data_IF_700136049098
#
_entry.id   IF_700136049098
#
_cell.length_a   1.000
_cell.length_b   1.000
_cell.length_c   1.000
_cell.angle_alpha   90.00
_cell.angle_beta   90.00
_cell.angle_gamma   90.00
#
_symmetry.space_group_name_H-M   'P 1'
#
loop_
_entity.id
_entity.type
_entity.pdbx_description
1 polymer ?
#
# COMPACT_ATOMS: atom_id res chain seq x y z
N UNK A 1 -13.03 6.16 -9.78
CA UNK A 1 -12.73 5.96 -11.36
C UNK A 1 -12.65 4.45 -11.85
N UNK A 2 -13.07 4.25 -13.08
CA UNK A 2 -12.90 2.89 -13.37
C UNK A 2 -11.99 2.53 -13.47
N UNK A 3 -11.16 1.42 -13.17
CA UNK A 3 -9.57 0.61 -13.20
C UNK A 3 -9.97 0.09 -14.76
N UNK A 4 -9.48 0.04 -15.43
CA UNK A 4 -9.20 -0.49 -16.60
C UNK A 4 -8.27 -1.29 -16.90
N UNK A 5 -8.60 -2.22 -17.87
CA UNK A 5 -7.18 -3.29 -18.52
C UNK A 5 -5.80 -2.60 -18.30
N UNK A 6 -6.14 -1.43 -19.12
CA UNK A 6 -4.45 -0.87 -18.99
C UNK A 6 -3.81 -0.10 -17.83
N UNK A 7 -4.90 0.62 -16.70
CA UNK A 7 -4.22 0.49 -15.40
C UNK A 7 -3.31 -0.70 -15.09
N UNK A 8 -4.60 -1.85 -14.73
CA UNK A 8 -4.00 -3.18 -14.51
C UNK A 8 -2.44 -3.19 -15.10
N UNK A 9 -2.32 -3.52 -16.36
CA UNK A 9 -1.26 -3.84 -16.92
C UNK A 9 -0.27 -2.97 -16.50
N UNK A 10 -0.47 -1.43 -16.57
CA UNK A 10 1.22 -0.53 -16.08
C UNK A 10 1.20 -0.86 -14.65
N UNK A 11 0.39 -1.12 -13.83
CA UNK A 11 0.75 -1.32 -12.06
C UNK A 11 1.37 -2.92 -12.35
N UNK A 12 1.17 -3.64 -13.12
CA UNK A 12 1.92 -4.68 -13.12
C UNK A 12 3.58 -4.73 -13.86
N UNK A 13 3.64 -3.73 -14.40
CA UNK A 13 4.81 -3.09 -15.03
C UNK A 13 5.85 -1.74 -13.65
N UNK A 14 4.90 -1.95 -12.81
CA UNK A 14 5.22 -1.43 -11.71
C UNK A 14 6.18 -2.35 -10.60
N UNK A 15 7.24 -1.30 -9.86
CA UNK A 15 7.65 -1.87 -8.74
C UNK A 15 8.92 -3.12 -9.49
N UNK A 16 9.40 -3.40 -10.93
CA UNK A 16 10.11 -3.55 -11.44
C UNK A 16 9.43 -5.33 -11.67
N UNK A 17 8.27 -5.22 -12.24
CA UNK A 17 7.65 -6.50 -11.89
C UNK A 17 7.06 -7.21 -10.86
N UNK A 18 6.94 -7.10 -9.81
CA UNK A 18 7.20 -7.90 -8.73
C UNK A 18 5.47 -8.40 -8.79
N UNK A 19 4.57 -7.68 -8.82
CA UNK A 19 3.34 -8.35 -9.38
C UNK A 19 2.54 -8.35 -10.72
N UNK A 20 3.54 -8.52 -11.24
CA UNK A 20 3.37 -9.16 -12.68
C UNK A 20 2.77 -10.89 -13.25
N UNK A 21 2.98 -11.54 -12.19
CA UNK A 21 2.61 -13.11 -12.31
C UNK A 21 1.19 -12.90 -11.87
N UNK A 22 0.67 -13.27 -13.32
CA UNK A 22 -1.14 -13.59 -13.16
C UNK A 22 -1.56 -14.79 -12.73
N UNK A 23 -0.54 -15.89 -12.67
CA UNK A 23 -1.28 -17.15 -11.88
C UNK A 23 -1.14 -16.66 -10.31
N UNK A 24 -0.48 -15.90 -9.97
CA UNK A 24 -0.20 -15.35 -8.59
C UNK A 24 -1.26 -14.63 -8.15
N UNK A 25 -1.27 -13.33 -8.73
CA UNK A 25 -1.79 -11.90 -8.65
C UNK A 25 -3.09 -12.27 -10.14
N UNK A 26 -4.52 -12.76 -9.42
CA UNK A 26 -5.36 -12.55 -10.45
C UNK A 26 -5.18 -10.91 -10.55
N UNK A 27 -6.29 -10.58 -12.34
CA UNK A 27 -6.67 -9.32 -12.33
C UNK A 27 -7.39 -8.92 -11.68
N UNK A 28 -8.38 -9.47 -11.06
CA UNK A 28 -9.71 -9.50 -10.24
C UNK A 28 -9.10 -8.84 -8.96
N UNK A 29 -8.28 -9.31 -8.37
CA UNK A 29 -7.72 -8.83 -7.18
C UNK A 29 -6.69 -7.56 -7.42
N UNK A 30 -6.15 -7.33 -8.53
CA UNK A 30 -5.25 -6.43 -8.66
C UNK A 30 -6.45 -5.57 -8.59
N UNK A 31 -7.06 -5.73 -9.34
CA UNK A 31 -8.44 -4.49 -9.77
C UNK A 31 -9.00 -3.96 -8.71
N UNK A 32 -9.54 -4.86 -7.72
CA UNK A 32 -10.57 -4.72 -6.36
C UNK A 32 -9.33 -3.80 -5.57
N UNK A 33 -8.31 -4.10 -5.81
CA UNK A 33 -7.07 -3.56 -4.67
C UNK A 33 -7.14 -2.22 -5.06
N UNK A 34 -7.20 -1.81 -6.42
CA UNK A 34 -6.76 -0.97 -7.24
C UNK A 34 -7.90 -0.23 -6.96
N UNK A 35 -9.00 -0.15 -6.64
CA UNK A 35 -10.44 0.44 -6.41
C UNK A 35 -10.08 1.48 -4.94
N UNK A 36 -9.59 -0.15 -4.23
CA UNK A 36 -9.44 0.37 -2.92
C UNK A 36 -8.55 1.70 -2.63
N UNK A 37 -7.53 1.34 -2.98
CA UNK A 37 -6.14 2.32 -3.61
C UNK A 37 -6.76 3.99 -4.25
N UNK A 38 -7.96 4.14 -5.37
CA UNK A 38 -8.51 5.42 -5.44
C UNK A 38 -9.44 5.75 -4.36
N UNK A 39 -10.12 5.50 -3.68
CA UNK A 39 -10.93 5.10 -1.91
C UNK A 39 -9.96 6.05 -1.91
N UNK A 40 -8.82 5.72 -0.90
CA UNK A 40 -7.71 6.46 -0.39
C UNK A 40 -6.52 7.60 -0.90
N UNK A 41 -6.93 8.06 -2.26
CA UNK A 41 -6.07 8.73 -3.05
C UNK A 41 -7.62 10.16 -3.86
N UNK A 42 -9.17 9.60 -3.44
CA UNK A 42 -9.55 10.04 -3.60
C UNK A 42 -9.93 11.89 -3.24
N UNK A 43 -8.97 11.97 -2.17
CA UNK A 43 -8.99 13.41 -1.71
C UNK A 43 -8.51 14.32 -3.12
N UNK A 44 -9.08 16.10 -2.84
CA UNK A 44 -9.05 17.16 -3.99
C UNK A 44 -6.91 16.80 -3.96
N UNK A 45 -6.38 16.73 -2.84
CA UNK A 45 -4.86 16.80 -3.04
C UNK A 45 -4.38 16.11 -3.64
N UNK A 46 -4.34 14.68 -4.40
CA UNK A 46 -3.79 14.60 -5.12
C UNK A 46 -4.03 14.66 -6.45
N UNK A 47 -4.67 15.22 -7.45
CA UNK A 47 -5.09 15.76 -8.31
C UNK A 47 -5.74 14.48 -8.97
N UNK A 48 -5.98 15.18 -10.63
CA UNK A 48 -6.32 14.10 -11.04
C UNK A 48 -5.79 12.75 -11.92
N UNK A 49 -6.56 11.41 -11.86
CA UNK A 49 -5.44 10.41 -11.91
C UNK A 49 -4.71 10.86 -13.73
N UNK A 50 -3.32 9.89 -14.12
CA UNK A 50 -3.03 9.66 -15.55
C UNK A 50 -1.85 8.85 -15.45
N UNK A 51 -1.77 7.84 -16.52
CA UNK A 51 -0.92 6.58 -16.47
C UNK A 51 0.52 7.12 -16.61
N UNK A 52 0.71 8.73 -16.69
CA UNK A 52 2.42 9.34 -17.09
C UNK A 52 2.82 9.00 -15.96
N UNK A 53 4.20 8.98 -15.93
CA UNK A 53 5.12 8.52 -15.11
C UNK A 53 5.02 9.52 -13.76
N UNK A 54 4.95 10.98 -13.95
CA UNK A 54 5.00 11.58 -12.81
C UNK A 54 3.51 11.97 -12.36
N UNK A 55 2.42 11.52 -12.34
CA UNK A 55 1.37 11.63 -12.08
C UNK A 55 1.35 11.39 -10.43
N UNK A 56 0.86 12.03 -9.80
CA UNK A 56 0.88 12.13 -8.23
C UNK A 56 0.19 11.16 -7.82
N UNK A 57 -1.00 11.08 -8.11
CA UNK A 57 -2.06 10.23 -7.40
C UNK A 57 -1.82 8.32 -8.70
N UNK A 58 -1.40 8.68 -9.49
CA UNK A 58 -0.81 7.14 -9.54
C UNK A 58 0.26 7.02 -8.71
N UNK A 59 0.94 7.29 -8.33
CA UNK A 59 2.08 7.25 -7.47
C UNK A 59 1.47 6.79 -6.23
N UNK A 60 0.69 7.64 -5.94
CA UNK A 60 0.10 7.21 -4.49
C UNK A 60 -0.95 6.00 -4.41
N UNK A 61 -1.49 5.89 -5.67
CA UNK A 61 -2.76 4.97 -5.94
C UNK A 61 -1.85 3.47 -5.52
N UNK A 62 -0.39 3.80 -6.51
CA UNK A 62 0.09 1.97 -6.96
C UNK A 62 0.89 1.65 -5.37
N UNK A 63 1.38 2.64 -4.93
CA UNK A 63 1.92 2.44 -3.07
C UNK A 63 1.25 1.84 -1.98
N UNK A 64 -0.39 2.29 -2.11
CA UNK A 64 -0.98 2.25 -1.50
C UNK A 64 -1.80 0.45 -1.71
N UNK A 65 -1.53 0.41 -2.78
CA UNK A 65 -2.26 -1.22 -3.62
C UNK A 65 -0.73 -2.20 -3.52
N UNK A 66 0.15 -1.72 -3.55
CA UNK A 66 1.49 -2.64 -3.61
C UNK A 66 1.72 -3.01 -1.92
N UNK A 67 1.03 -1.87 -0.86
CA UNK A 67 1.34 -1.99 0.28
C UNK A 67 0.25 -3.14 0.70
N UNK A 68 -1.13 -3.15 0.39
CA UNK A 68 -2.43 -3.74 0.71
C UNK A 68 -1.75 -5.62 0.02
N UNK A 69 -1.27 -5.08 -0.72
CA UNK A 69 -0.88 -7.00 -1.50
C UNK A 69 0.07 -7.53 -0.27
N UNK A 70 1.05 -6.37 -0.48
CA UNK A 70 2.05 -7.23 0.64
C UNK A 70 1.81 -7.09 1.86
N UNK A 71 0.76 -6.60 2.76
CA UNK A 71 0.46 -6.68 4.02
C UNK A 71 -0.79 -7.83 4.35
N UNK A 72 -1.37 -8.09 3.64
CA UNK A 72 -2.32 -9.03 3.60
C UNK A 72 -2.31 -9.94 3.15
N UNK A 73 -1.69 -10.31 1.85
CA UNK A 73 -1.44 -11.66 1.32
C UNK A 73 -0.40 -11.86 1.77
N UNK A 74 1.15 -11.30 1.94
CA UNK A 74 2.24 -11.51 2.10
C UNK A 74 3.20 -12.22 0.42
N UNK A 75 3.44 -13.07 0.79
CA UNK A 75 3.96 -14.32 -0.87
C UNK A 75 2.97 -14.90 -1.16
N UNK A 76 1.86 -15.23 -0.43
CA UNK A 76 0.86 -16.22 -1.30
C UNK A 76 -1.05 -15.59 -1.22
N UNK A 77 -1.05 -15.27 -2.32
CA UNK A 77 -2.57 -14.72 -2.33
C UNK A 77 -3.52 -15.99 -2.40
N UNK A 78 -2.92 -17.31 -2.79
CA UNK A 78 -4.47 -18.13 -2.77
C UNK A 78 -4.52 -18.81 -1.22
N UNK A 79 -3.57 -18.25 -0.03
CA UNK A 79 -4.27 -18.25 0.93
C UNK A 79 -5.55 -17.53 1.57
N UNK A 80 -5.76 -16.41 0.69
CA UNK A 80 -6.74 -15.45 0.63
C UNK A 80 -6.07 -14.17 2.09
N UNK A 81 -7.25 -13.23 2.64
CA UNK A 81 -6.56 -12.36 3.71
C UNK A 81 -7.11 -12.82 4.90
N UNK A 82 -6.30 -13.33 5.93
CA UNK A 82 -6.68 -13.60 6.89
C UNK A 82 -7.33 -12.50 7.71
N UNK A 83 -8.44 -13.05 8.12
CA UNK A 83 -9.68 -11.70 8.83
C UNK A 83 -8.82 -11.17 10.22
N UNK A 84 -8.02 -11.55 10.87
CA UNK A 84 -7.31 -11.87 12.02
C UNK A 84 -6.25 -9.90 12.22
N UNK A 85 -7.17 -8.90 12.94
CA UNK A 85 -6.69 -8.01 12.95
C UNK A 85 -5.34 -8.09 13.52
N UNK A 86 -4.39 -7.96 12.52
CA UNK A 86 -2.32 -7.87 12.69
C UNK A 86 -1.94 -6.68 13.39
N UNK A 87 -2.60 -6.60 14.63
CA UNK A 87 -2.35 -6.09 16.28
C UNK A 87 -1.02 -5.84 16.14
N UNK A 88 -0.10 -4.49 16.63
CA UNK A 88 1.44 -4.61 16.81
C UNK A 88 1.08 -5.64 17.72
N UNK A 89 1.23 -7.00 17.72
CA UNK A 89 2.01 -7.86 18.86
C UNK A 89 3.55 -7.37 19.63
N UNK A 90 3.68 -6.18 20.23
CA UNK A 90 4.79 -6.37 21.22
C UNK A 90 4.80 -7.48 22.36
N UNK A 91 5.38 -8.22 21.48
CA UNK A 91 5.70 -9.30 22.68
C UNK A 91 6.89 -8.90 23.47
N UNK A 92 7.19 -9.10 24.37
CA UNK A 92 8.11 -9.05 25.25
C UNK A 92 8.03 -10.20 26.69
N UNK A 93 9.54 -11.32 25.99
CA UNK A 93 9.66 -12.19 27.26
C UNK A 93 10.62 -12.22 28.18
N UNK A 94 10.51 -12.29 29.20
CA UNK A 94 11.70 -11.72 30.78
C UNK A 94 12.36 -13.19 30.47
N UNK A 95 13.59 -13.79 30.51
CA UNK A 95 14.46 -15.37 30.77
C UNK A 95 14.53 -15.25 29.57
N UNK A 96 16.27 -15.67 29.50
CA UNK A 96 17.77 -15.79 28.51
C UNK A 96 16.45 -15.55 26.65
N UNK A 97 16.11 -15.03 26.23
CA UNK A 97 16.40 -13.79 24.70
C UNK A 97 15.36 -12.49 25.11
N UNK A 98 15.74 -11.49 25.07
CA UNK A 98 14.84 -10.62 24.58
C UNK A 98 15.63 -9.35 23.58
N UNK A 99 15.25 -9.54 22.34
CA UNK A 99 15.90 -8.15 21.63
C UNK A 99 15.59 -7.82 21.22
N UNK A 100 15.74 -5.83 20.70
CA UNK A 100 15.50 -4.64 20.74
C UNK A 100 14.83 -4.53 19.30
N UNK A 101 13.46 -3.30 19.22
CA UNK A 101 13.04 -3.07 18.19
C UNK A 101 12.93 -1.31 18.76
N UNK A 102 13.75 -0.27 17.67
CA UNK A 102 13.56 1.21 17.62
C UNK A 102 12.13 1.56 17.94
N UNK A 103 11.70 1.90 18.62
CA UNK A 103 9.99 2.69 19.04
C UNK A 103 10.12 3.97 18.48
N UNK A 104 10.19 4.26 17.22
CA UNK A 104 9.90 5.44 16.50
C UNK A 104 8.24 5.86 17.08
N UNK A 105 8.13 6.70 17.20
CA UNK A 105 7.13 7.26 18.42
C UNK A 105 5.51 7.03 17.95
N UNK A 106 5.20 6.30 18.91
CA UNK A 106 3.39 5.36 18.87
C UNK A 106 2.67 6.15 17.38
N UNK A 107 2.43 5.64 16.14
CA UNK A 107 1.84 5.88 15.33
C UNK A 107 0.27 5.34 16.11
N UNK A 108 -0.82 6.49 15.86
CA UNK A 108 -2.21 6.15 15.43
C UNK A 108 -2.57 4.82 15.06
N UNK A 109 -2.68 4.24 15.97
CA UNK A 109 -3.07 2.69 15.54
C UNK A 109 -4.09 2.29 13.77
N UNK A 110 -4.72 3.64 13.59
CA UNK A 110 -4.67 4.08 12.17
C UNK A 110 -3.77 4.09 11.02
N UNK A 111 -2.87 4.48 11.46
CA UNK A 111 -1.53 4.71 10.47
C UNK A 111 -0.28 3.61 10.95
N UNK A 112 -0.57 2.93 11.52
CA UNK A 112 0.88 2.18 12.37
C UNK A 112 0.84 0.85 11.12
N UNK A 113 -0.68 0.47 10.02
CA UNK A 113 -0.55 -0.90 9.47
C UNK A 113 0.07 0.26 8.24
N UNK A 114 0.28 1.23 7.29
CA UNK A 114 1.05 1.46 7.01
C UNK A 114 2.46 1.62 7.00
N UNK A 115 2.84 1.62 8.30
CA UNK A 115 4.58 1.22 8.38
C UNK A 115 5.26 0.05 8.16
N UNK A 116 4.63 -1.32 8.05
CA UNK A 116 4.81 -2.38 8.16
C UNK A 116 5.53 -2.81 6.76
N UNK A 117 5.32 -1.57 5.86
CA UNK A 117 5.81 -2.36 4.20
C UNK A 117 6.54 -0.89 3.97
N UNK A 118 7.66 -1.31 2.54
CA UNK A 118 8.13 -0.29 2.28
C UNK A 118 7.11 0.84 1.53
N UNK A 119 6.16 0.06 1.03
CA UNK A 119 5.22 0.69 0.13
C UNK A 119 4.35 1.26 1.23
N UNK A 120 3.97 1.46 1.98
CA UNK A 120 2.96 1.68 3.05
C UNK A 120 3.93 2.70 3.23
N UNK A 121 5.05 3.14 3.93
CA UNK A 121 6.06 3.72 4.68
C UNK A 121 5.97 5.17 3.45
N UNK A 122 6.35 4.88 2.15
CA UNK A 122 5.86 5.84 0.74
C UNK A 122 5.08 6.38 0.58
N UNK A 123 3.97 5.87 0.70
CA UNK A 123 2.44 6.03 0.70
C UNK A 123 2.55 6.77 1.59
N UNK A 124 2.38 6.71 2.96
CA UNK A 124 2.16 7.55 4.11
C UNK A 124 2.91 8.83 3.80
N UNK A 125 4.19 9.15 3.44
CA UNK A 125 4.88 10.20 2.90
C UNK A 125 4.31 10.73 1.88
N UNK A 126 3.96 10.48 0.63
CA UNK A 126 3.01 11.09 0.13
C UNK A 126 1.66 11.77 0.15
N UNK A 127 1.08 11.21 1.08
CA UNK A 127 -0.18 11.10 1.94
C UNK A 127 -0.14 11.99 2.99
N UNK A 128 1.04 12.65 3.41
CA UNK A 128 1.16 13.77 4.51
C UNK A 128 1.28 14.96 3.30
N UNK A 129 1.57 14.70 2.05
CA UNK A 129 1.90 16.27 1.10
C UNK A 129 0.65 16.64 0.72
N UNK A 130 0.11 15.48 -0.09
CA UNK A 130 -1.48 15.57 -0.34
C UNK A 130 -2.58 16.18 0.78
N UNK A 131 -2.35 15.53 1.73
CA UNK A 131 -2.99 16.18 2.94
C UNK A 131 -2.45 18.03 3.26
N UNK A 132 -1.38 18.29 2.93
CA UNK A 132 -0.78 19.47 3.22
C UNK A 132 -1.32 20.62 2.18
N UNK A 133 -1.78 20.37 0.90
CA UNK A 133 -2.16 21.00 0.04
C UNK A 133 -1.26 21.26 -1.12
N UNK A 134 0.10 20.89 -0.66
CA UNK A 134 1.13 20.96 -1.41
C UNK A 134 1.18 20.34 -2.73
N UNK A 135 0.63 21.49 -4.34
CA UNK A 135 0.74 20.58 -5.38
C UNK A 135 2.05 20.39 -5.51
N UNK A 136 2.98 19.61 -5.79
CA UNK A 136 3.65 19.10 -6.32
C UNK A 136 2.86 19.29 -7.95
N UNK A 137 3.32 20.94 -8.61
CA UNK A 137 2.78 20.71 -10.02
C UNK A 137 3.88 20.52 -11.09
#
# INVERSE_FOLDING_TARGET
>A
MDITPAIVADFRGAFNGQFGDVEKWSDGIIADVLCEADSETGGSGWGPFSLDCHNFKRRGMYLFAAHWLTFFYGDDPAGGIGGIARLNTQSKSVGDESISYRVASMMDAGNDALTYTVYGQQFYRLRRRAGMGARVI
#
